data_IF_675261348619
#
_entry.id   IF_675261348619
#
_cell.length_a   1.000
_cell.length_b   1.000
_cell.length_c   1.000
_cell.angle_alpha   90.00
_cell.angle_beta   90.00
_cell.angle_gamma   90.00
#
_symmetry.space_group_name_H-M   'P 1'
#
loop_
_entity.id
_entity.type
_entity.pdbx_description
1 polymer ?
#
# COMPACT_ATOMS: atom_id res chain seq x y z
N UNK A 1 -5.99 -20.30 8.85
CA UNK A 1 -4.62 -19.54 8.54
C UNK A 1 -5.60 -19.00 7.35
N UNK A 2 -5.10 -17.53 7.47
CA UNK A 2 -5.14 -16.78 5.47
C UNK A 2 -4.66 -17.40 4.46
N UNK A 3 -5.67 -17.82 3.47
CA UNK A 3 -5.31 -18.21 2.28
C UNK A 3 -4.66 -16.95 1.40
N UNK A 4 -4.69 -15.67 2.01
CA UNK A 4 -3.86 -14.22 1.48
C UNK A 4 -2.44 -14.27 1.45
N UNK A 5 -1.98 -14.24 0.22
CA UNK A 5 -0.87 -13.88 0.51
C UNK A 5 0.09 -12.82 0.81
N UNK A 6 0.83 -12.22 1.92
CA UNK A 6 0.85 -11.22 2.37
C UNK A 6 1.69 -10.25 1.69
N UNK A 7 1.66 -9.29 1.18
CA UNK A 7 2.10 -7.94 0.59
C UNK A 7 2.79 -7.33 1.66
N UNK A 8 4.14 -7.04 1.20
CA UNK A 8 5.16 -6.19 2.17
C UNK A 8 5.76 -5.10 1.20
N UNK A 9 4.65 -4.04 0.80
CA UNK A 9 4.93 -2.88 0.27
C UNK A 9 5.70 -1.85 0.85
N UNK A 10 7.17 -1.41 0.38
CA UNK A 10 7.97 -0.28 0.87
C UNK A 10 7.74 1.28 0.40
N UNK A 11 6.72 2.06 0.93
CA UNK A 11 6.69 3.50 0.45
C UNK A 11 7.81 4.50 0.83
N UNK A 12 8.48 4.69 -0.47
CA UNK A 12 10.05 5.51 0.33
C UNK A 12 9.65 6.90 0.78
N UNK A 13 8.06 7.08 0.36
CA UNK A 13 7.99 8.93 0.46
C UNK A 13 8.15 9.69 -0.69
N UNK A 14 8.75 10.79 -0.48
CA UNK A 14 10.09 11.55 -0.88
C UNK A 14 11.63 11.61 -0.36
N UNK A 15 12.06 10.16 -1.01
CA UNK A 15 13.50 9.56 -0.28
C UNK A 15 13.80 9.21 -1.30
N UNK A 16 15.52 9.12 -1.32
CA UNK A 16 16.04 8.47 -2.66
C UNK A 16 16.33 9.09 -3.84
N UNK A 17 17.24 9.03 -4.70
CA UNK A 17 17.64 9.49 -5.94
C UNK A 17 17.23 7.82 -6.73
N UNK A 18 17.36 8.12 -7.85
CA UNK A 18 17.55 7.30 -9.02
C UNK A 18 18.98 6.30 -8.93
N UNK A 19 20.14 6.67 -8.18
CA UNK A 19 21.33 5.92 -8.05
C UNK A 19 20.97 5.24 -6.78
N UNK A 20 20.85 5.64 -5.96
CA UNK A 20 20.28 5.15 -4.21
C UNK A 20 19.09 4.16 -4.69
N UNK A 21 18.08 4.40 -5.90
CA UNK A 21 17.52 3.41 -5.63
C UNK A 21 17.31 2.37 -6.23
N UNK A 22 18.45 2.22 -6.99
CA UNK A 22 19.18 0.79 -7.57
C UNK A 22 20.08 0.63 -6.62
N UNK A 23 20.68 0.88 -5.69
CA UNK A 23 21.39 0.46 -4.99
C UNK A 23 20.67 -0.15 -4.12
N UNK A 24 19.80 0.35 -3.57
CA UNK A 24 18.85 -0.42 -2.68
C UNK A 24 17.96 -1.34 -2.80
N UNK A 25 17.51 -1.58 -4.08
CA UNK A 25 17.15 -2.12 -4.91
C UNK A 25 17.95 -3.92 -4.92
N UNK A 26 19.01 -3.41 -5.42
CA UNK A 26 20.45 -4.10 -5.61
C UNK A 26 20.32 -5.07 -4.09
N UNK A 27 20.25 -4.32 -2.96
CA UNK A 27 20.62 -4.81 -1.78
C UNK A 27 19.59 -6.02 -1.35
N UNK A 28 18.33 -5.43 -1.79
CA UNK A 28 16.90 -6.40 -1.15
C UNK A 28 16.85 -7.40 -2.17
N UNK A 29 17.19 -7.42 -3.60
CA UNK A 29 17.17 -8.98 -4.42
C UNK A 29 18.76 -9.78 -3.70
N UNK A 30 19.63 -9.26 -3.62
CA UNK A 30 20.70 -10.01 -2.68
C UNK A 30 20.58 -10.60 -1.52
N UNK A 31 19.79 -10.01 -0.58
CA UNK A 31 19.45 -10.65 0.60
C UNK A 31 17.86 -10.97 0.70
N UNK A 32 17.27 -11.32 -0.27
CA UNK A 32 16.04 -12.13 -0.23
C UNK A 32 16.12 -13.12 -0.68
N UNK A 33 15.92 -14.18 -0.54
CA UNK A 33 15.84 -15.84 -1.26
C UNK A 33 14.93 -16.17 -2.00
N UNK A 34 14.46 -17.38 -2.86
CA UNK A 34 13.17 -17.71 -3.17
C UNK A 34 12.36 -18.27 -2.16
N UNK A 35 12.55 -18.61 -1.24
CA UNK A 35 12.16 -19.07 -0.17
C UNK A 35 11.25 -17.67 0.72
N UNK A 36 11.12 -16.45 0.25
CA UNK A 36 11.01 -15.20 1.06
C UNK A 36 10.45 -15.34 -0.11
N UNK A 37 10.18 -15.07 -1.25
CA UNK A 37 9.54 -14.66 -2.55
C UNK A 37 8.05 -15.47 -2.68
N UNK A 38 8.45 -16.74 -1.99
CA UNK A 38 7.41 -17.97 -2.15
C UNK A 38 6.24 -17.69 -0.89
N UNK A 39 6.68 -17.35 -0.38
CA UNK A 39 5.88 -16.77 1.70
C UNK A 39 5.56 -15.00 1.68
N UNK A 40 5.77 -14.32 0.58
CA UNK A 40 5.82 -12.82 1.16
C UNK A 40 5.74 -12.61 -0.50
N UNK A 41 4.95 -11.73 -1.18
CA UNK A 41 5.15 -10.70 -2.01
C UNK A 41 5.91 -9.35 -1.42
N UNK A 42 6.89 -9.27 -2.32
CA UNK A 42 7.47 -7.77 -2.04
C UNK A 42 7.39 -6.95 -3.08
N UNK A 43 7.38 -5.49 -2.75
CA UNK A 43 7.00 -4.45 -3.83
C UNK A 43 7.51 -3.27 -2.70
N UNK A 44 8.25 -2.16 -4.09
CA UNK A 44 8.66 -1.08 -3.53
C UNK A 44 8.16 0.22 -4.20
N UNK A 45 7.63 1.23 -3.57
CA UNK A 45 6.93 2.42 -4.28
C UNK A 45 7.75 3.60 -4.04
N UNK A 46 8.83 3.77 -5.17
CA UNK A 46 10.01 4.73 -5.45
C UNK A 46 9.08 5.69 -5.66
N UNK A 47 9.66 7.12 -6.07
CA UNK A 47 9.12 8.43 -6.11
C UNK A 47 8.98 8.04 -7.72
N UNK A 48 8.25 9.12 -8.51
CA UNK A 48 8.18 9.16 -9.83
C UNK A 48 9.90 8.79 -10.60
N UNK A 49 10.51 9.57 -10.32
CA UNK A 49 11.74 10.11 -10.82
C UNK A 49 12.96 8.43 -10.74
N UNK A 50 12.64 7.86 -9.78
CA UNK A 50 13.41 6.51 -9.84
C UNK A 50 12.70 5.50 -10.51
N UNK A 51 11.33 5.36 -10.58
CA UNK A 51 10.78 4.09 -11.25
C UNK A 51 11.57 3.65 -12.87
N UNK A 52 11.86 4.67 -13.65
CA UNK A 52 12.42 3.98 -15.27
C UNK A 52 13.94 3.07 -14.45
N UNK A 53 14.37 3.95 -13.36
CA UNK A 53 15.72 3.49 -13.19
C UNK A 53 15.64 1.61 -12.28
N UNK A 54 14.49 1.77 -11.51
CA UNK A 54 13.78 0.65 -10.81
C UNK A 54 13.11 -0.32 -11.95
N UNK A 55 12.55 -0.49 -12.83
CA UNK A 55 12.01 -1.07 -13.70
C UNK A 55 13.60 -1.69 -14.89
N UNK A 56 14.49 -0.78 -15.17
CA UNK A 56 15.58 -1.40 -15.77
C UNK A 56 16.28 -2.14 -15.29
N UNK A 57 16.44 -2.09 -13.50
CA UNK A 57 17.16 -3.11 -12.58
C UNK A 57 16.07 -4.74 -13.01
N UNK A 58 15.07 -4.47 -12.26
CA UNK A 58 14.15 -5.54 -11.99
C UNK A 58 13.86 -6.58 -13.21
N UNK A 59 13.89 -5.79 -14.97
CA UNK A 59 13.53 -6.42 -16.31
C UNK A 59 14.90 -7.37 -16.21
N UNK A 60 16.10 -6.21 -16.13
CA UNK A 60 17.17 -6.67 -16.80
C UNK A 60 17.79 -8.13 -15.81
N UNK A 61 18.01 -8.23 -14.47
CA UNK A 61 18.47 -9.01 -13.51
C UNK A 61 17.25 -9.91 -13.26
N UNK A 62 16.13 -9.60 -14.03
CA UNK A 62 14.55 -10.58 -13.58
C UNK A 62 14.57 -11.19 -12.27
N UNK A 63 14.16 -9.72 -11.52
CA UNK A 63 14.15 -9.64 -10.14
C UNK A 63 12.52 -9.94 -9.53
N UNK A 64 12.50 -10.72 -8.37
CA UNK A 64 10.91 -10.97 -8.05
C UNK A 64 10.51 -10.04 -7.36
N UNK A 65 11.27 -8.76 -7.00
CA UNK A 65 10.67 -7.81 -6.38
C UNK A 65 9.56 -7.14 -7.51
N UNK A 66 8.66 -6.98 -6.78
CA UNK A 66 7.69 -5.61 -7.86
C UNK A 66 7.93 -4.53 -6.86
N UNK A 67 7.22 -3.67 -7.93
CA UNK A 67 7.41 -2.07 -8.06
C UNK A 67 6.05 -1.45 -8.75
N UNK A 68 5.84 -0.24 -8.09
CA UNK A 68 4.76 0.84 -7.99
C UNK A 68 4.84 1.98 -7.88
N UNK A 69 4.11 2.95 -8.06
CA UNK A 69 4.09 4.27 -8.10
C UNK A 69 3.52 4.73 -6.66
N UNK A 70 3.71 6.12 -6.21
CA UNK A 70 2.68 6.77 -5.10
C UNK A 70 2.02 7.72 -5.17
N UNK A 71 1.62 7.87 -6.12
CA UNK A 71 0.60 8.22 -6.94
C UNK A 71 -0.33 8.11 -8.36
N UNK A 72 -1.03 8.45 -9.05
CA UNK A 72 -1.34 8.76 -10.32
C UNK A 72 -2.48 9.88 -10.75
N UNK A 73 -2.45 10.61 -11.45
CA UNK A 73 -3.31 11.09 -12.10
C UNK A 73 -4.30 10.53 -12.38
N UNK A 74 -6.16 11.08 -11.95
CA UNK A 74 -6.89 10.40 -12.64
C UNK A 74 -7.15 10.97 -13.99
N UNK A 75 -6.83 12.02 -14.65
CA UNK A 75 -6.61 12.02 -16.07
C UNK A 75 -5.59 11.19 -17.06
N UNK A 76 -5.80 10.91 -18.29
CA UNK A 76 -5.40 9.93 -19.07
C UNK A 76 -4.07 10.87 -19.45
N UNK A 77 -4.19 12.23 -19.95
CA UNK A 77 -3.17 12.93 -20.55
C UNK A 77 -3.96 13.80 -20.67
N UNK A 78 -2.87 15.25 -21.24
CA UNK A 78 -3.51 16.68 -21.85
C UNK A 78 -2.71 17.48 -21.17
N UNK A 79 -3.62 19.18 -20.79
CA UNK A 79 -2.98 19.98 -20.17
C UNK A 79 -3.15 19.99 -18.86
N UNK A 80 -2.40 19.25 -17.76
CA UNK A 80 -2.02 18.42 -16.62
C UNK A 80 -0.56 18.86 -16.16
N UNK A 81 -0.09 19.75 -16.11
CA UNK A 81 1.43 20.17 -16.04
C UNK A 81 2.00 19.42 -14.84
N UNK A 82 3.04 18.21 -14.58
CA UNK A 82 3.56 17.79 -13.26
C UNK A 82 2.63 16.64 -13.03
N UNK A 83 1.27 16.35 -13.93
CA UNK A 83 0.46 15.05 -13.53
C UNK A 83 1.70 13.79 -14.21
N UNK A 84 1.02 12.90 -13.37
CA UNK A 84 1.70 11.32 -14.02
C UNK A 84 0.68 10.70 -14.23
N UNK A 85 0.47 9.71 -15.81
CA UNK A 85 -1.13 9.12 -15.72
C UNK A 85 -0.92 7.73 -15.37
N UNK A 86 -2.22 7.28 -15.26
CA UNK A 86 -1.65 5.67 -15.17
C UNK A 86 -1.40 4.74 -16.61
N UNK A 87 -1.47 5.45 -17.76
CA UNK A 87 -0.91 4.65 -19.13
C UNK A 87 0.56 5.17 -19.00
N UNK A 88 1.48 6.38 -18.28
CA UNK A 88 2.52 6.26 -18.44
C UNK A 88 3.07 5.19 -17.21
N UNK A 89 3.02 4.92 -16.20
CA UNK A 89 3.11 4.19 -15.25
C UNK A 89 2.92 2.55 -15.47
N UNK A 90 2.07 2.40 -16.80
CA UNK A 90 1.75 1.11 -17.22
C UNK A 90 2.71 1.03 -18.44
N UNK A 91 3.36 1.58 -19.06
CA UNK A 91 4.37 1.28 -19.90
C UNK A 91 6.13 1.16 -18.90
N UNK A 92 5.81 1.90 -18.06
CA UNK A 92 7.16 1.28 -17.32
C UNK A 92 6.49 0.47 -16.02
N UNK A 93 5.92 -0.41 -17.03
CA UNK A 93 5.34 -1.82 -16.00
C UNK A 93 4.52 -2.16 -14.49
N UNK A 94 4.61 -0.76 -13.67
CA UNK A 94 4.29 -0.68 -12.87
C UNK A 94 2.74 -1.83 -12.56
N UNK A 95 3.37 -2.92 -10.87
CA UNK A 95 1.73 -3.24 -10.39
C UNK A 95 1.12 -2.55 -9.70
N UNK A 96 1.68 -1.86 -8.76
CA UNK A 96 0.59 -1.01 -7.62
C UNK A 96 1.03 0.62 -7.74
N UNK A 97 -0.30 1.06 -7.44
CA UNK A 97 -0.07 2.06 -7.34
C UNK A 97 -0.93 2.77 -5.79
N UNK A 98 -0.25 3.11 -5.21
CA UNK A 98 -0.31 3.91 -3.92
C UNK A 98 -1.73 4.96 -3.90
N UNK A 99 -2.87 4.90 -3.58
CA UNK A 99 -4.28 6.15 -4.02
C UNK A 99 -4.44 6.35 -2.89
N UNK A 100 -4.60 8.21 -2.13
CA UNK A 100 -5.41 8.84 -1.10
C UNK A 100 -4.67 8.50 -0.12
N UNK A 101 -3.41 8.09 -0.14
CA UNK A 101 -2.32 8.65 0.50
C UNK A 101 -2.68 9.41 1.85
N UNK A 102 -2.28 9.45 3.41
CA UNK A 102 -2.65 10.69 4.48
C UNK A 102 -2.11 11.63 4.20
N UNK A 103 -0.92 11.50 3.52
CA UNK A 103 -0.14 12.83 3.36
C UNK A 103 -0.92 13.31 2.16
N UNK A 104 -0.86 13.06 1.09
CA UNK A 104 -1.74 13.53 -0.14
C UNK A 104 -3.29 13.97 -0.24
N UNK A 105 -4.19 13.23 1.22
CA UNK A 105 -4.93 13.78 1.83
C UNK A 105 -4.99 15.10 2.24
N UNK A 106 -3.84 15.02 3.44
CA UNK A 106 -3.26 16.61 3.83
C UNK A 106 -2.95 17.62 3.06
N UNK A 107 -1.86 17.09 2.08
CA UNK A 107 -1.05 18.48 1.19
C UNK A 107 -1.62 18.92 0.45
N UNK A 108 -2.68 17.88 -0.29
CA UNK A 108 -3.03 18.29 -1.61
C UNK A 108 -4.32 17.71 -1.81
N UNK A 109 -5.39 17.70 -0.51
CA UNK A 109 -6.97 18.14 -0.41
C UNK A 109 -7.25 17.10 -1.47
N UNK A 110 -6.84 15.85 -1.45
CA UNK A 110 -7.21 14.58 -2.15
C UNK A 110 -8.60 14.38 -1.31
N UNK A 111 -10.24 13.90 -1.83
CA UNK A 111 -10.84 14.10 -1.45
C UNK A 111 -11.19 12.48 -1.41
N UNK A 112 -12.46 11.95 -1.21
CA UNK A 112 -13.25 10.68 -1.68
C UNK A 112 -13.16 10.80 -3.30
N UNK A 113 -13.92 11.41 -3.58
CA UNK A 113 -14.49 11.35 -5.21
C UNK A 113 -13.03 11.18 -5.70
N UNK A 114 -12.21 12.01 -5.22
CA UNK A 114 -10.78 12.52 -6.32
C UNK A 114 -10.19 10.92 -6.20
N UNK A 115 -9.99 10.49 -5.18
CA UNK A 115 -9.53 9.05 -4.80
C UNK A 115 -10.44 7.95 -5.54
N UNK A 116 -11.32 7.80 -5.38
CA UNK A 116 -12.49 7.04 -6.36
C UNK A 116 -12.06 7.23 -7.93
N UNK A 117 -11.94 8.64 -8.73
CA UNK A 117 -11.27 8.71 -9.51
C UNK A 117 -9.99 7.93 -10.32
N UNK A 118 -9.19 8.40 -8.92
CA UNK A 118 -7.62 7.77 -8.94
C UNK A 118 -7.82 5.85 -9.34
N UNK A 119 -8.75 5.93 -8.47
CA UNK A 119 -8.81 4.11 -8.04
C UNK A 119 -9.13 3.40 -9.87
N UNK A 120 -10.71 4.18 -10.19
CA UNK A 120 -11.11 3.75 -11.72
C UNK A 120 -9.57 3.72 -12.70
N UNK A 121 -8.94 5.19 -12.83
CA UNK A 121 -7.90 5.04 -13.28
C UNK A 121 -7.17 4.17 -13.64
N UNK A 122 -6.34 3.88 -12.44
CA UNK A 122 -5.43 2.94 -11.94
C UNK A 122 -6.02 1.19 -12.69
N UNK A 123 -6.98 1.22 -12.74
CA UNK A 123 -7.69 0.28 -13.43
C UNK A 123 -8.22 -0.07 -14.67
N UNK A 124 -8.22 0.89 -14.89
CA UNK A 124 -8.39 1.05 -16.54
C UNK A 124 -6.89 0.96 -17.08
N UNK A 125 -5.83 1.14 -16.75
CA UNK A 125 -4.52 0.97 -17.02
C UNK A 125 -4.23 -0.12 -16.83
N UNK A 126 -4.42 -1.30 -16.08
CA UNK A 126 -4.04 -2.67 -15.69
C UNK A 126 -3.42 -2.41 -14.50
N UNK A 127 -3.18 -1.37 -13.67
CA UNK A 127 -2.65 -1.34 -12.33
C UNK A 127 -3.43 -1.90 -11.22
N UNK A 128 -2.80 -2.69 -10.26
CA UNK A 128 -3.57 -2.70 -8.89
C UNK A 128 -3.08 -1.04 -7.80
N UNK A 129 -4.86 -0.72 -7.61
CA UNK A 129 -4.41 0.12 -6.11
C UNK A 129 -4.21 -0.59 -5.34
N UNK A 130 -3.51 0.44 -4.03
CA UNK A 130 -3.41 0.52 -3.03
C UNK A 130 -3.81 1.57 -2.31
N UNK A 131 -5.42 0.85 -2.22
CA UNK A 131 -6.31 2.38 -1.38
C UNK A 131 -5.92 2.54 0.12
N UNK A 132 -5.46 3.74 0.29
CA UNK A 132 -4.68 4.15 1.56
C UNK A 132 -6.25 5.17 1.98
N UNK A 133 -6.44 4.45 3.89
CA UNK A 133 -7.62 5.06 3.87
C UNK A 133 -7.75 4.98 5.70
N UNK A 134 -7.92 5.72 6.38
CA UNK A 134 -7.47 5.83 8.17
C UNK A 134 -7.69 7.06 8.54
N UNK A 135 -8.04 7.38 9.88
CA UNK A 135 -8.51 8.47 10.65
C UNK A 135 -7.45 8.83 11.53
N UNK A 136 -7.03 10.33 11.32
CA UNK A 136 -6.36 11.51 12.75
C UNK A 136 -6.97 11.18 13.97
N UNK A 137 -6.03 11.97 14.64
CA UNK A 137 -6.13 11.76 15.99
C UNK A 137 -7.36 12.28 16.55
N UNK A 138 -7.86 13.61 16.69
CA UNK A 138 -9.29 14.08 17.02
C UNK A 138 -10.43 13.07 16.62
N UNK A 139 -10.30 12.63 14.98
CA UNK A 139 -11.42 11.56 15.02
C UNK A 139 -11.35 9.98 15.77
N UNK A 140 -10.18 9.83 16.50
CA UNK A 140 -10.17 8.09 16.80
C UNK A 140 -10.24 9.05 18.59
N UNK A 141 -9.84 9.94 18.90
CA UNK A 141 -10.23 10.38 20.57
C UNK A 141 -11.63 10.93 20.34
N UNK A 142 -12.31 10.96 19.15
CA UNK A 142 -14.00 11.42 19.15
C UNK A 142 -14.71 9.50 19.22
N UNK A 143 -13.99 8.54 19.14
CA UNK A 143 -14.62 7.13 18.87
C UNK A 143 -15.26 7.23 17.80
N UNK A 144 -15.07 7.80 16.90
CA UNK A 144 -15.59 7.79 15.49
C UNK A 144 -14.15 7.14 14.31
N UNK A 145 -13.69 6.87 14.89
CA UNK A 145 -12.16 6.19 13.65
C UNK A 145 -12.70 5.17 12.87
N UNK A 146 -13.42 4.02 13.30
CA UNK A 146 -14.29 2.71 12.50
C UNK A 146 -15.14 3.30 11.45
N UNK A 147 -15.83 4.47 11.76
CA UNK A 147 -17.45 4.85 11.06
C UNK A 147 -16.76 6.07 9.95
N UNK A 148 -15.44 6.98 10.03
CA UNK A 148 -14.70 7.52 9.64
C UNK A 148 -13.83 6.65 8.29
N UNK A 149 -13.31 5.71 8.41
CA UNK A 149 -12.40 4.57 7.90
C UNK A 149 -13.01 4.08 6.97
N UNK A 150 -14.65 3.12 7.53
CA UNK A 150 -15.55 2.85 6.39
C UNK A 150 -15.84 3.94 5.62
N UNK A 151 -16.19 4.82 5.55
CA UNK A 151 -16.58 6.10 4.65
C UNK A 151 -15.76 6.54 3.46
N UNK A 152 -13.98 6.18 4.12
CA UNK A 152 -13.30 6.46 3.04
C UNK A 152 -13.08 5.21 2.16
N UNK A 153 -13.44 4.26 2.43
CA UNK A 153 -13.61 2.84 1.79
C UNK A 153 -14.39 2.51 1.30
N UNK A 154 -15.84 3.04 1.40
CA UNK A 154 -16.72 3.27 0.29
C UNK A 154 -17.00 4.30 -0.10
N UNK A 155 -16.18 5.52 -0.34
CA UNK A 155 -15.87 6.73 -0.94
C UNK A 155 -14.98 6.22 -1.98
N UNK A 156 -14.25 5.46 -1.91
CA UNK A 156 -12.66 5.18 -2.40
C UNK A 156 -13.29 3.99 -3.53
N UNK A 157 -14.31 3.09 -3.33
CA UNK A 157 -14.64 1.68 -3.96
C UNK A 157 -15.85 2.08 -4.25
N UNK A 158 -16.45 3.41 -4.64
CA UNK A 158 -17.45 3.61 -5.14
C UNK A 158 -18.02 3.18 -6.92
N UNK A 159 -18.71 2.48 -6.75
CA UNK A 159 -19.58 2.16 -8.11
C UNK A 159 -18.32 1.22 -9.54
N UNK A 160 -17.44 0.74 -8.19
CA UNK A 160 -16.16 -0.37 -8.24
C UNK A 160 -16.92 -1.32 -9.14
N UNK A 161 -16.78 -2.36 -10.64
CA UNK A 161 -17.14 -3.74 -10.36
C UNK A 161 -16.24 -4.48 -9.50
N UNK A 162 -17.18 -5.71 -8.93
CA UNK A 162 -16.99 -6.74 -8.34
C UNK A 162 -15.62 -7.25 -8.65
N UNK A 163 -15.18 -7.44 -9.71
CA UNK A 163 -14.18 -8.34 -10.35
C UNK A 163 -12.86 -7.14 -10.20
N UNK A 164 -13.26 -6.15 -10.04
CA UNK A 164 -11.98 -4.73 -9.80
C UNK A 164 -12.01 -4.85 -8.55
N UNK A 165 -12.93 -4.65 -7.83
CA UNK A 165 -12.86 -4.36 -6.11
C UNK A 165 -11.95 -6.17 -5.32
N UNK A 166 -12.55 -7.17 -5.90
CA UNK A 166 -11.30 -8.26 -6.06
C UNK A 166 -9.94 -8.24 -5.55
N UNK A 167 -9.46 -7.29 -6.58
CA UNK A 167 -7.70 -7.25 -6.99
C UNK A 167 -7.75 -5.97 -5.63
N UNK A 168 -8.24 -5.17 -4.79
CA UNK A 168 -8.15 -4.16 -4.54
C UNK A 168 -6.67 -4.47 -3.47
N UNK A 169 -6.17 -3.44 -3.20
CA UNK A 169 -5.42 -3.87 -1.50
C UNK A 169 -6.01 -2.74 -1.06
N UNK A 170 -6.27 -2.86 0.62
CA UNK A 170 -6.42 -1.55 1.54
C UNK A 170 -5.34 -1.37 2.32
N UNK A 171 -4.77 -0.02 2.49
CA UNK A 171 -4.04 0.03 3.31
C UNK A 171 -4.53 0.88 4.26
N UNK A 172 -4.59 0.22 5.41
CA UNK A 172 -5.43 1.07 6.98
C UNK A 172 -3.47 1.83 7.40
N UNK A 173 -4.04 2.99 7.53
CA UNK A 173 -3.72 4.07 8.45
C UNK A 173 -3.80 4.72 9.28
N UNK A 174 -3.17 4.86 10.35
CA UNK A 174 -3.88 5.49 11.97
C UNK A 174 -2.91 6.30 11.96
N UNK A 175 -3.42 7.73 10.90
CA UNK A 175 -2.56 8.57 10.74
C UNK A 175 -1.91 9.47 12.22
N UNK A 176 -2.95 9.20 13.01
CA UNK A 176 -2.32 9.66 14.60
C UNK A 176 -1.18 8.57 14.59
N UNK A 177 -0.44 7.76 14.43
CA UNK A 177 0.58 7.14 14.54
C UNK A 177 1.55 6.90 13.70
N UNK A 178 1.65 7.73 12.64
CA UNK A 178 2.53 7.92 11.52
C UNK A 178 3.65 9.10 11.79
N UNK A 179 4.97 8.55 12.53
CA UNK A 179 6.03 9.65 12.46
C UNK A 179 5.77 10.36 13.77
N UNK A 180 4.78 10.18 14.58
CA UNK A 180 4.41 10.77 15.92
C UNK A 180 4.86 10.32 17.25
N UNK A 181 5.44 9.20 17.43
CA UNK A 181 6.15 8.42 18.42
C UNK A 181 5.11 7.88 18.73
N UNK A 182 3.65 8.23 18.88
CA UNK A 182 2.73 7.05 19.22
C UNK A 182 2.66 5.84 18.61
N UNK A 183 1.99 5.16 19.17
CA UNK A 183 2.09 3.25 18.39
C UNK A 183 0.50 3.17 18.66
N UNK A 184 -0.08 2.77 17.21
CA UNK A 184 -1.25 2.04 17.38
C UNK A 184 -0.80 0.37 17.65
N UNK A 185 -1.36 -0.47 18.75
CA UNK A 185 -1.34 -1.58 18.92
C UNK A 185 -2.07 -2.63 18.17
N UNK A 186 -1.46 -3.67 18.18
CA UNK A 186 -1.75 -4.82 17.23
C UNK A 186 -3.29 -5.10 17.12
N UNK A 187 -3.99 -5.48 18.27
CA UNK A 187 -5.17 -5.16 18.54
C UNK A 187 -6.35 -4.38 18.38
N UNK A 188 -5.39 -2.76 18.34
CA UNK A 188 -6.09 -1.54 17.25
C UNK A 188 -6.26 -1.75 16.06
N UNK A 189 -5.46 -2.06 15.51
CA UNK A 189 -5.11 -2.40 14.09
C UNK A 189 -6.18 -3.67 13.67
N UNK A 190 -5.97 -4.57 14.04
CA UNK A 190 -7.16 -5.84 13.94
C UNK A 190 -8.48 -5.02 14.18
N UNK A 191 -9.03 -4.70 14.98
CA UNK A 191 -10.42 -3.83 14.57
C UNK A 191 -10.92 -3.17 13.91
N UNK A 192 -10.20 -1.81 13.23
CA UNK A 192 -10.51 -1.67 12.18
C UNK A 192 -10.10 -2.58 10.64
N UNK A 193 -8.84 -3.07 10.61
CA UNK A 193 -8.53 -4.35 9.78
C UNK A 193 -9.99 -5.25 9.10
N UNK A 194 -10.44 -5.64 10.89
CA UNK A 194 -11.87 -6.06 10.54
C UNK A 194 -13.16 -5.54 10.56
N UNK A 195 -13.48 -4.42 10.97
CA UNK A 195 -14.74 -3.52 10.36
C UNK A 195 -14.01 -3.26 8.76
N UNK A 196 -12.80 -3.06 8.29
CA UNK A 196 -12.85 -2.96 6.48
C UNK A 196 -13.67 -4.18 6.02
N UNK A 197 -13.14 -5.54 6.51
CA UNK A 197 -13.58 -6.76 6.11
C UNK A 197 -14.80 -6.61 5.82
N UNK A 198 -15.24 -6.36 6.90
CA UNK A 198 -16.63 -6.29 7.14
C UNK A 198 -17.52 -5.62 5.87
N UNK A 199 -17.37 -4.49 5.84
CA UNK A 199 -17.51 -3.74 4.77
C UNK A 199 -17.48 -3.50 3.63
N UNK A 200 -16.18 -3.97 3.27
CA UNK A 200 -15.80 -5.17 1.95
C UNK A 200 -17.53 -5.72 1.66
N UNK A 201 -17.69 -6.57 2.69
CA UNK A 201 -19.14 -7.66 2.28
C UNK A 201 -19.53 -7.05 2.40
N UNK A 202 -20.42 -6.40 3.04
CA UNK A 202 -21.60 -5.46 2.64
C UNK A 202 -21.41 -5.03 1.81
N UNK A 203 -20.37 -4.15 1.18
CA UNK A 203 -20.49 -3.93 -0.28
C UNK A 203 -20.42 -4.50 -1.64
N UNK A 204 -20.35 -5.43 -1.35
CA UNK A 204 -19.78 -6.60 -2.34
C UNK A 204 -20.44 -8.22 -1.66
N UNK A 205 -19.52 -8.88 -1.23
CA UNK A 205 -20.00 -10.56 -1.23
C UNK A 205 -18.48 -10.71 -0.06
N UNK A 206 -18.75 -11.65 0.81
CA UNK A 206 -18.13 -12.35 2.05
C UNK A 206 -16.60 -12.89 0.96
N UNK A 207 -17.12 -13.78 -0.16
CA UNK A 207 -16.11 -14.43 -0.52
C UNK A 207 -15.00 -13.07 -1.51
N UNK A 208 -15.40 -11.76 -1.85
CA UNK A 208 -14.75 -11.06 -2.28
C UNK A 208 -13.77 -10.53 -1.43
N UNK A 209 -14.85 -10.19 -0.24
CA UNK A 209 -13.89 -9.74 0.95
C UNK A 209 -12.74 -10.66 1.51
N UNK A 210 -12.82 -12.07 1.43
CA UNK A 210 -12.13 -12.98 2.05
C UNK A 210 -10.61 -12.98 0.91
N UNK A 211 -10.98 -12.48 -0.31
CA UNK A 211 -9.57 -12.47 -1.17
C UNK A 211 -8.52 -11.00 -0.92
N UNK A 212 -9.71 -10.00 -0.50
CA UNK A 212 -8.94 -9.02 -0.43
C UNK A 212 -8.04 -8.73 0.41
N UNK A 213 -6.68 -7.89 -0.29
CA UNK A 213 -5.28 -8.23 0.97
C UNK A 213 -5.75 -6.76 1.76
N UNK A 214 -5.64 -6.72 2.80
CA UNK A 214 -5.76 -5.29 3.92
C UNK A 214 -4.17 -5.04 4.31
N UNK A 215 -3.45 -3.99 4.36
CA UNK A 215 -2.24 -3.85 4.84
C UNK A 215 -2.43 -2.84 6.13
N UNK A 216 -1.67 -3.50 7.14
CA UNK A 216 -1.24 -2.72 8.05
C UNK A 216 0.03 -1.02 7.70
N UNK A 217 -0.79 0.26 7.39
CA UNK A 217 0.07 1.23 7.42
C UNK A 217 0.73 2.11 8.19
N UNK A 218 0.49 2.13 9.82
CA UNK A 218 0.76 2.37 10.49
C UNK A 218 2.39 2.30 10.89
N UNK A 219 3.43 2.53 11.95
CA UNK A 219 4.40 2.69 12.32
C UNK A 219 5.05 0.90 12.12
N UNK A 220 5.28 0.49 11.39
CA UNK A 220 5.76 -1.00 10.71
C UNK A 220 7.68 -0.90 10.90
N UNK A 221 8.14 -2.28 12.16
CA UNK A 221 9.28 -2.19 12.07
C UNK A 221 9.67 -3.83 12.60
N UNK A 222 10.93 -4.46 12.60
CA UNK A 222 11.54 -5.56 12.54
C UNK A 222 10.79 -6.18 14.08
N UNK A 223 11.10 -5.07 14.69
CA UNK A 223 10.55 -5.54 16.47
C UNK A 223 9.12 -5.55 17.01
N UNK A 224 8.23 -5.31 15.69
CA UNK A 224 6.99 -5.37 16.04
C UNK A 224 5.83 -6.23 15.04
N UNK A 225 6.57 -6.20 13.84
CA UNK A 225 5.91 -7.20 12.59
C UNK A 225 5.17 -8.24 13.06
N UNK A 226 5.86 -9.22 13.83
CA UNK A 226 5.48 -10.34 14.03
C UNK A 226 4.10 -10.13 14.82
N UNK A 227 3.97 -9.57 15.75
CA UNK A 227 2.66 -9.05 16.00
C UNK A 227 1.77 -8.92 15.17
N UNK A 228 1.86 -7.67 14.58
CA UNK A 228 1.11 -7.32 13.90
C UNK A 228 0.35 -8.30 12.37
N UNK A 229 0.93 -9.65 12.18
CA UNK A 229 1.05 -10.34 11.14
C UNK A 229 0.90 -11.79 11.48
N UNK A 230 0.01 -11.34 13.07
CA UNK A 230 -0.16 -12.55 13.58
C UNK A 230 -1.98 -11.84 13.98
N UNK A 231 -2.27 -11.09 13.94
CA UNK A 231 -3.69 -10.37 13.79
C UNK A 231 -4.55 -11.31 12.27
N UNK A 232 -5.77 -12.01 12.49
CA UNK A 232 -6.26 -12.79 11.61
C UNK A 232 -6.62 -11.78 10.03
N UNK A 233 -6.53 -10.29 10.33
CA UNK A 233 -7.32 -9.51 8.88
C UNK A 233 -6.68 -8.42 8.50
N UNK A 234 -4.98 -9.05 9.02
CA UNK A 234 -3.64 -8.39 8.34
C UNK A 234 -3.01 -8.93 7.69
N UNK A 235 -2.85 -8.46 6.37
CA UNK A 235 -2.18 -9.43 4.92
C UNK A 235 -1.26 -8.53 4.51
N UNK A 236 -0.32 -8.14 5.27
CA UNK A 236 0.83 -7.24 4.82
C UNK A 236 0.88 -6.06 5.57
N UNK A 237 1.80 -5.21 4.89
CA UNK A 237 2.55 -3.91 5.38
C UNK A 237 2.46 -3.08 4.45
N UNK A 238 1.91 -1.61 4.56
CA UNK A 238 2.71 -0.62 3.96
C UNK A 238 3.37 0.20 4.83
N UNK A 239 4.84 0.15 4.65
CA UNK A 239 5.78 0.31 5.21
C UNK A 239 6.83 1.77 4.62
N UNK A 240 6.72 2.41 5.36
CA UNK A 240 7.58 3.94 5.28
C UNK A 240 8.54 3.75 5.61
N UNK A 241 9.34 4.86 6.55
CA UNK A 241 11.04 4.87 6.89
C UNK A 241 11.51 3.54 7.12
N UNK A 242 11.25 2.56 7.68
CA UNK A 242 11.84 1.43 7.53
C UNK A 242 12.37 0.41 6.60
N UNK A 243 11.28 0.96 5.70
CA UNK A 243 11.80 0.41 3.84
C UNK A 243 12.75 1.17 3.50
N UNK A 244 13.06 2.05 3.71
CA UNK A 244 14.54 2.65 3.54
C UNK A 244 15.84 1.96 3.96
N UNK A 245 15.66 1.13 4.93
CA UNK A 245 16.93 0.55 5.16
C UNK A 245 16.31 -0.95 4.63
N UNK A 246 17.00 -1.55 3.88
CA UNK A 246 17.20 -2.35 2.64
C UNK A 246 17.83 -3.94 4.29
N UNK A 247 18.22 -3.90 5.22
CA UNK A 247 18.28 -4.97 6.16
C UNK A 247 16.96 -4.88 6.92
N UNK A 248 16.67 -3.50 7.56
CA UNK A 248 15.17 -3.66 8.22
C UNK A 248 14.44 -3.98 7.67
N UNK A 249 14.16 -3.17 6.12
CA UNK A 249 12.81 -4.35 5.59
C UNK A 249 12.79 -5.80 5.13
N UNK A 250 14.21 -6.43 4.88
CA UNK A 250 14.32 -7.60 4.65
C UNK A 250 13.75 -8.60 6.21
N UNK A 251 14.34 -7.83 7.29
CA UNK A 251 13.50 -8.41 8.39
C UNK A 251 12.24 -8.59 8.83
N UNK A 252 11.66 -7.44 8.05
CA UNK A 252 10.08 -7.02 8.17
C UNK A 252 9.41 -8.35 7.22
N UNK A 253 10.03 -8.42 5.84
CA UNK A 253 9.48 -9.07 5.10
C UNK A 253 9.51 -10.75 5.46
N UNK A 254 10.64 -11.01 6.50
CA UNK A 254 10.97 -12.42 7.08
C UNK A 254 9.78 -12.58 8.46
N UNK A 255 8.76 -11.76 8.80
CA UNK A 255 8.24 -11.80 9.75
C UNK A 255 8.02 -12.97 10.49
N UNK A 256 7.96 -14.16 9.82
CA UNK A 256 7.29 -15.47 10.22
C UNK A 256 8.95 -15.90 10.98
N UNK A 257 10.19 -15.45 10.73
CA UNK A 257 11.31 -16.00 11.45
C UNK A 257 11.58 -15.25 12.75
N UNK A 258 10.42 -14.62 13.59
CA UNK A 258 10.67 -13.86 14.23
C UNK A 258 10.11 -13.75 15.51
#
# INVERSE_FOLDING_TARGET
MSTRTPLMAGNWKMNLNHLEAIAHVQKLAFALADKDYEAVEVAVLPPFTDLRSVQTLVDGDKLKIRYGAQDLSAHDSGAYTGEISGSMLAKLKCTYVAIGHSERRQYHNETDELVNAKVKAAYKHGLTPILCVGEELEVREAGNHVGHTLAQVEGGLKDLPAEQAETVVIAYEPVWAIGTGKVCGAEDAQEVCAAIRGKLAELYTQELADKVRIQYGGSVKAGNVAEIMAQADIDGALVGGASLDADEFVKIVRFRDQ
#
